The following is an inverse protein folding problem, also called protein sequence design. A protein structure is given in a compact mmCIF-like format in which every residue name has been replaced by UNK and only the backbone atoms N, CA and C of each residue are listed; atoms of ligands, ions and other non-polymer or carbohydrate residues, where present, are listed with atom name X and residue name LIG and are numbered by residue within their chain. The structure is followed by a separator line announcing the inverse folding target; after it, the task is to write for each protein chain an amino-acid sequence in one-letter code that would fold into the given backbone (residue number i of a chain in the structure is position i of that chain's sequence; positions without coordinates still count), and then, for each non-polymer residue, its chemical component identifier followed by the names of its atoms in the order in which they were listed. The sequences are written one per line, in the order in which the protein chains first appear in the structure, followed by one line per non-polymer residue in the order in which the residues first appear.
data_IF_687185306485
#
_entry.id   IF_687185306485
#
_cell.length_a   1.000
_cell.length_b   1.000
_cell.length_c   1.000
_cell.angle_alpha   90.00
_cell.angle_beta   90.00
_cell.angle_gamma   90.00
#
_symmetry.space_group_name_H-M   'P 1'
#
loop_
_entity.id
_entity.type
_entity.pdbx_description
1 polymer ?
#
# COMPACT_ATOMS: atom_id res chain seq x y z
N UNK A 1 24.25 29.55 -4.34
CA UNK A 1 22.90 28.38 -4.66
C UNK A 1 23.57 27.28 -4.32
N UNK A 2 22.74 26.61 -3.61
CA UNK A 2 23.04 24.99 -3.04
C UNK A 2 23.36 24.11 -4.02
N UNK A 3 24.21 23.43 -3.94
CA UNK A 3 24.90 22.54 -4.50
C UNK A 3 24.13 21.08 -4.32
N UNK A 4 23.35 20.95 -3.59
CA UNK A 4 22.50 19.96 -3.07
C UNK A 4 21.13 19.77 -4.21
N UNK A 5 20.57 18.42 -4.49
CA UNK A 5 19.21 18.21 -5.46
C UNK A 5 18.43 18.72 -4.45
N UNK A 6 17.67 18.93 -5.38
CA UNK A 6 16.25 19.43 -5.45
C UNK A 6 14.95 18.35 -4.87
N UNK A 7 14.43 18.20 -3.99
CA UNK A 7 13.39 17.27 -3.77
C UNK A 7 12.08 17.65 -3.77
N UNK A 8 11.05 17.09 -4.24
CA UNK A 8 9.71 17.87 -3.89
C UNK A 8 8.87 16.53 -3.05
N UNK A 9 8.59 16.37 -1.75
CA UNK A 9 7.83 16.12 -1.19
C UNK A 9 6.06 16.51 -1.35
N UNK A 10 4.88 15.61 -2.47
CA UNK A 10 3.85 15.57 -2.59
C UNK A 10 3.16 15.38 -1.79
N UNK A 11 3.17 14.01 -0.99
CA UNK A 11 2.11 13.60 -0.27
C UNK A 11 2.62 13.30 0.89
N UNK A 12 2.03 13.62 2.24
CA UNK A 12 2.59 13.41 3.40
C UNK A 12 3.08 11.95 3.88
N UNK A 13 4.53 12.15 4.53
CA UNK A 13 4.72 10.78 4.91
C UNK A 13 5.42 11.11 5.90
N UNK A 14 5.94 9.93 6.80
CA UNK A 14 6.51 10.02 8.39
C UNK A 14 7.49 11.14 8.64
N UNK A 15 7.58 12.12 9.46
CA UNK A 15 8.24 12.84 10.01
C UNK A 15 9.78 12.65 9.59
N UNK A 16 9.84 11.54 10.46
CA UNK A 16 11.59 10.96 10.43
C UNK A 16 11.71 10.84 9.05
N UNK A 17 10.82 10.53 7.77
CA UNK A 17 11.35 10.53 6.40
C UNK A 17 11.84 11.40 5.74
N UNK A 18 11.10 12.80 6.15
CA UNK A 18 11.36 14.04 5.84
C UNK A 18 12.46 14.46 5.98
N UNK A 19 13.39 14.70 8.03
CA UNK A 19 14.05 14.55 8.53
C UNK A 19 15.01 14.00 7.66
N UNK A 20 14.91 12.83 7.52
CA UNK A 20 16.25 12.23 6.64
C UNK A 20 17.06 12.81 5.54
N UNK A 21 15.42 12.97 4.60
CA UNK A 21 15.84 13.63 3.00
C UNK A 21 16.48 15.29 3.45
N UNK A 22 16.19 15.64 4.37
CA UNK A 22 16.44 17.12 4.48
C UNK A 22 17.82 17.28 5.20
N UNK A 23 18.78 16.19 5.61
CA UNK A 23 19.95 15.93 5.91
C UNK A 23 20.86 16.08 4.67
N UNK A 24 20.47 15.80 3.61
CA UNK A 24 20.77 15.46 2.50
C UNK A 24 21.01 15.98 1.28
N UNK A 25 19.91 17.18 1.21
CA UNK A 25 18.75 17.10 0.07
C UNK A 25 18.33 18.74 0.18
N UNK A 26 17.98 19.51 -0.81
CA UNK A 26 17.13 21.11 -0.54
C UNK A 26 15.86 20.44 -0.54
N UNK A 27 15.22 20.00 0.36
CA UNK A 27 13.35 19.81 0.41
C UNK A 27 12.46 20.53 0.09
N UNK A 28 11.15 20.48 -0.67
CA UNK A 28 10.32 21.18 -0.89
C UNK A 28 8.97 20.39 -0.24
N UNK A 29 8.15 21.02 0.65
CA UNK A 29 7.05 20.12 0.84
C UNK A 29 5.32 20.84 0.16
N UNK A 30 5.37 20.22 -0.92
CA UNK A 30 4.31 20.47 -2.09
C UNK A 30 3.03 19.91 -1.38
N UNK A 31 2.80 19.10 -0.11
CA UNK A 31 1.40 18.30 0.18
C UNK A 31 0.56 19.33 -0.44
N UNK A 32 0.19 20.66 -0.11
CA UNK A 32 -1.35 21.37 -0.19
C UNK A 32 -0.75 22.14 -1.97
N UNK A 33 0.16 21.59 -2.92
CA UNK A 33 0.32 21.89 -4.33
C UNK A 33 -0.80 21.43 -5.16
N UNK A 34 -1.45 22.40 -6.09
CA UNK A 34 -2.76 21.75 -7.15
C UNK A 34 -2.15 21.00 -8.15
N UNK A 35 -2.62 19.96 -9.08
CA UNK A 35 -2.37 19.54 -9.92
C UNK A 35 -1.39 20.87 -11.36
N UNK A 36 -1.86 21.76 -11.55
CA UNK A 36 -1.26 22.83 -12.03
C UNK A 36 -0.10 23.41 -11.58
N UNK A 37 -0.08 23.49 -10.57
CA UNK A 37 1.14 24.54 -9.94
C UNK A 37 2.15 22.93 -9.82
N UNK A 38 2.28 21.96 -9.68
CA UNK A 38 3.20 20.94 -9.75
C UNK A 38 3.01 20.44 -11.63
N UNK A 39 2.32 20.90 -12.13
CA UNK A 39 2.62 20.86 -13.76
C UNK A 39 3.78 22.15 -14.33
N UNK A 40 3.95 23.23 -13.46
CA UNK A 40 4.34 24.19 -14.12
C UNK A 40 5.95 24.02 -13.42
N UNK A 41 6.14 23.46 -12.03
CA UNK A 41 7.42 23.71 -11.17
C UNK A 41 7.78 22.17 -11.25
N UNK A 42 7.70 21.13 -11.89
CA UNK A 42 8.06 19.73 -11.68
C UNK A 42 9.39 19.69 -11.99
N UNK A 43 9.57 20.70 -13.47
CA UNK A 43 11.30 20.50 -14.33
C UNK A 43 12.18 21.13 -13.32
N UNK A 44 11.97 21.54 -12.07
CA UNK A 44 12.90 21.98 -10.97
C UNK A 44 13.68 21.14 -9.96
N UNK A 45 13.01 20.41 -10.01
CA UNK A 45 13.11 19.23 -8.96
C UNK A 45 14.11 18.27 -9.77
N UNK A 46 15.17 17.59 -8.64
CA UNK A 46 15.74 16.40 -9.49
C UNK A 46 15.31 14.83 -8.92
N UNK A 47 13.96 15.14 -8.08
CA UNK A 47 13.35 13.82 -7.17
C UNK A 47 12.24 14.52 -7.04
N UNK A 48 11.25 13.37 -7.37
CA UNK A 48 9.54 13.95 -6.53
C UNK A 48 9.50 12.52 -5.55
N UNK A 49 9.13 12.52 -4.18
CA UNK A 49 8.01 11.79 -3.44
C UNK A 49 7.12 12.05 -3.28
N UNK A 50 5.92 10.55 -3.80
CA UNK A 50 5.03 10.42 -3.74
C UNK A 50 4.17 9.23 -3.30
N UNK A 51 3.05 9.05 -2.64
CA UNK A 51 2.09 7.90 -2.33
C UNK A 51 0.83 7.75 -3.81
N UNK A 52 -0.24 7.64 -3.07
CA UNK A 52 -1.26 7.05 -4.10
C UNK A 52 -2.41 8.27 -4.80
N UNK A 53 -2.06 9.01 -4.39
CA UNK A 53 -3.07 10.50 -4.62
C UNK A 53 -2.59 10.89 -5.45
N UNK A 54 -1.30 11.11 -6.01
CA UNK A 54 -0.61 12.03 -7.24
C UNK A 54 -0.26 10.79 -8.13
N UNK A 55 -0.84 11.59 -9.26
CA UNK A 55 -0.83 11.04 -10.56
C UNK A 55 0.56 11.38 -11.41
N UNK A 56 1.23 10.42 -12.02
CA UNK A 56 2.65 11.68 -12.58
C UNK A 56 2.15 10.64 -14.28
N UNK A 57 1.43 11.53 -14.68
CA UNK A 57 0.95 10.95 -16.13
C UNK A 57 2.16 11.60 -17.16
N UNK A 58 2.05 10.81 -18.69
CA UNK A 58 3.04 11.32 -19.69
C UNK A 58 3.10 12.60 -19.54
N UNK A 59 2.77 13.74 -19.52
CA UNK A 59 2.69 14.98 -19.70
C UNK A 59 3.65 15.77 -18.30
N UNK A 60 3.18 15.39 -17.16
CA UNK A 60 4.09 15.72 -15.85
C UNK A 60 5.67 15.08 -16.28
N UNK A 61 5.73 14.03 -16.52
CA UNK A 61 7.04 13.34 -16.94
C UNK A 61 7.96 13.98 -17.61
N UNK A 62 7.29 13.94 -19.23
CA UNK A 62 7.66 15.02 -20.34
C UNK A 62 8.47 16.60 -19.54
N UNK A 63 7.62 17.14 -18.89
CA UNK A 63 7.95 18.87 -18.19
C UNK A 63 8.63 18.77 -17.04
N UNK A 64 9.30 17.08 -16.51
CA UNK A 64 10.48 17.27 -15.53
C UNK A 64 11.72 16.78 -15.72
N UNK A 65 12.05 17.83 -16.62
CA UNK A 65 13.28 18.67 -16.98
C UNK A 65 14.88 17.90 -16.26
N UNK A 66 14.58 18.08 -15.02
CA UNK A 66 15.78 17.90 -14.22
C UNK A 66 15.91 16.07 -13.40
N UNK A 67 14.66 15.90 -13.61
CA UNK A 67 13.74 14.79 -12.86
C UNK A 67 14.91 13.34 -13.23
N UNK A 68 15.37 13.06 -11.58
CA UNK A 68 16.57 11.85 -11.55
C UNK A 68 15.61 10.18 -10.86
N UNK A 69 14.87 10.53 -10.50
CA UNK A 69 13.87 9.90 -9.53
C UNK A 69 12.79 10.19 -9.37
N UNK A 70 11.90 9.46 -9.36
CA UNK A 70 10.38 8.99 -8.73
C UNK A 70 10.32 8.31 -7.56
N UNK A 71 10.47 8.63 -6.58
CA UNK A 71 10.24 7.63 -5.28
C UNK A 71 8.47 7.34 -4.99
N UNK A 72 8.04 5.69 -4.78
CA UNK A 72 6.76 6.12 -3.97
C UNK A 72 6.37 5.29 -2.97
N UNK A 73 6.40 6.24 -1.80
CA UNK A 73 6.34 5.49 -0.24
C UNK A 73 4.81 5.01 -0.53
N UNK A 74 5.30 3.69 -0.83
CA UNK A 74 4.42 2.36 -1.07
C UNK A 74 4.48 1.32 -1.71
N UNK A 75 3.56 0.34 -1.80
CA UNK A 75 3.93 -1.16 -3.21
C UNK A 75 3.53 -1.06 -4.41
N UNK A 76 2.62 -0.26 -4.78
CA UNK A 76 2.10 -0.58 -6.48
C UNK A 76 2.73 0.91 -6.86
N UNK A 77 3.09 0.97 -8.07
CA UNK A 77 3.52 2.11 -9.26
C UNK A 77 2.39 2.66 -10.01
N UNK A 78 1.55 1.97 -10.03
CA UNK A 78 -0.04 2.25 -10.93
C UNK A 78 0.08 3.60 -11.47
N UNK A 79 0.29 4.34 -10.53
CA UNK A 79 0.06 6.13 -10.77
C UNK A 79 0.77 6.87 -11.08
N UNK A 80 2.01 5.81 -11.77
CA UNK A 80 3.37 6.59 -12.64
C UNK A 80 3.27 6.22 -13.48
N UNK A 81 3.44 6.30 -14.63
CA UNK A 81 3.45 5.85 -16.29
C UNK A 81 5.19 5.61 -16.65
N UNK A 82 5.10 4.11 -16.32
CA UNK A 82 6.79 3.81 -16.03
C UNK A 82 7.09 3.93 -17.61
N UNK A 83 6.38 3.84 -18.78
CA UNK A 83 6.73 3.67 -19.89
C UNK A 83 7.52 5.57 -20.02
N UNK A 84 6.82 6.32 -19.75
CA UNK A 84 7.14 7.86 -19.82
C UNK A 84 8.39 8.00 -19.47
N UNK A 85 8.57 7.43 -18.26
CA UNK A 85 9.90 7.82 -17.21
C UNK A 85 11.02 7.04 -17.45
N UNK A 86 10.96 5.52 -18.11
CA UNK A 86 11.90 5.24 -18.22
C UNK A 86 12.29 5.47 -20.02
N UNK A 87 11.48 5.80 -20.94
CA UNK A 87 11.81 6.86 -21.94
C UNK A 87 13.05 8.33 -21.64
N UNK A 88 12.81 8.71 -20.42
CA UNK A 88 13.58 9.99 -20.39
C UNK A 88 14.81 9.62 -19.23
N UNK A 89 15.14 8.09 -18.91
CA UNK A 89 16.15 7.41 -17.76
C UNK A 89 16.04 7.86 -16.56
N UNK A 90 14.56 8.35 -15.99
CA UNK A 90 14.29 8.25 -14.69
C UNK A 90 13.92 7.32 -13.90
N UNK A 91 14.79 6.80 -12.70
CA UNK A 91 14.48 5.96 -12.10
C UNK A 91 13.32 6.01 -11.55
N UNK A 92 12.72 4.94 -11.09
CA UNK A 92 11.04 4.79 -10.25
C UNK A 92 11.10 3.76 -9.43
N UNK A 93 11.21 4.25 -7.99
CA UNK A 93 11.71 3.42 -6.56
C UNK A 93 10.58 3.09 -6.16
N UNK A 94 9.58 2.26 -5.43
CA UNK A 94 8.36 2.00 -4.28
C UNK A 94 9.42 1.24 -3.44
N UNK A 95 8.51 1.05 -2.41
CA UNK A 95 8.40 0.20 -1.14
C UNK A 95 7.76 -1.06 -1.03
N UNK A 96 8.31 -2.01 -1.59
CA UNK A 96 6.98 -3.18 -1.89
C UNK A 96 6.64 -3.85 -0.41
N UNK A 97 7.18 -3.76 0.68
CA UNK A 97 6.62 -4.27 1.54
C UNK A 97 6.03 -3.34 2.58
N UNK A 98 6.20 -2.40 2.81
CA UNK A 98 5.92 -1.34 3.85
C UNK A 98 4.49 -1.32 4.09
N UNK A 99 3.92 -1.96 3.64
CA UNK A 99 2.06 -1.81 3.95
C UNK A 99 2.03 -3.74 4.36
N UNK A 100 2.72 -4.51 3.44
CA UNK A 100 2.37 -5.92 3.89
C UNK A 100 1.21 -6.66 4.80
N UNK A 101 2.10 -6.34 6.28
CA UNK A 101 1.89 -7.10 6.93
C UNK A 101 0.32 -6.26 7.48
N UNK A 102 0.33 -4.95 7.43
CA UNK A 102 -0.61 -3.77 8.17
C UNK A 102 -1.95 -4.38 7.02
N UNK A 103 -2.07 -4.56 5.72
CA UNK A 103 -3.03 -4.87 4.65
C UNK A 103 -3.63 -6.72 5.23
N UNK A 104 -2.43 -7.34 5.53
CA UNK A 104 -2.76 -8.86 6.02
C UNK A 104 -3.71 -8.42 7.38
N UNK A 105 -3.07 -7.49 8.40
CA UNK A 105 -3.43 -7.85 9.45
C UNK A 105 -5.40 -7.27 9.50
N UNK A 106 -5.34 -6.12 8.31
CA UNK A 106 -6.66 -5.40 8.40
C UNK A 106 -7.40 -6.46 7.35
N UNK A 107 -7.07 -7.40 6.96
CA UNK A 107 -8.05 -8.33 6.29
C UNK A 107 -8.32 -9.25 7.45
N UNK A 108 -7.80 -9.60 8.08
CA UNK A 108 -8.45 -10.44 9.43
C UNK A 108 -9.00 -9.69 10.16
N UNK A 109 -8.40 -8.54 10.62
CA UNK A 109 -9.67 -7.50 11.45
C UNK A 109 -10.88 -7.42 11.11
N UNK A 110 -11.19 -6.93 9.48
CA UNK A 110 -12.48 -6.99 8.89
C UNK A 110 -13.47 -8.41 8.46
N UNK A 111 -12.58 -9.47 8.51
CA UNK A 111 -12.79 -10.90 8.30
C UNK A 111 -13.82 -11.15 9.79
N UNK A 112 -12.81 -11.16 10.95
CA UNK A 112 -13.33 -11.09 12.41
C UNK A 112 -14.75 -10.64 12.66
N UNK A 113 -14.52 -8.79 12.14
CA UNK A 113 -15.48 -8.46 12.60
C UNK A 113 -17.02 -8.54 11.77
N UNK A 114 -16.53 -9.03 10.37
CA UNK A 114 -17.87 -9.41 9.33
C UNK A 114 -18.28 -10.85 10.09
N UNK A 115 -17.50 -11.68 10.46
CA UNK A 115 -18.35 -13.18 11.03
C UNK A 115 -18.88 -12.91 12.48
N UNK A 116 -18.28 -11.94 13.32
CA UNK A 116 -18.87 -11.54 14.37
C UNK A 116 -19.74 -10.53 14.90
N UNK A 117 -19.92 -9.96 13.53
CA UNK A 117 -21.33 -8.86 13.78
C UNK A 117 -20.57 -8.32 14.84
N UNK A 118 -19.32 -7.58 14.52
CA UNK A 118 -18.85 -6.71 15.52
C UNK A 118 -19.20 -5.14 15.78
N UNK A 119 -19.53 -4.53 14.80
CA UNK A 119 -19.84 -3.28 13.98
C UNK A 119 -21.66 -3.35 14.72
N UNK A 120 -21.84 -4.04 14.42
CA UNK A 120 -23.68 -4.32 14.14
C UNK A 120 -24.02 -4.41 16.05
N UNK A 121 -23.04 -4.92 16.51
CA UNK A 121 -23.47 -5.39 18.04
C UNK A 121 -22.55 -4.51 19.12
N UNK A 122 -21.92 -3.64 18.51
CA UNK A 122 -21.68 -1.94 18.96
C UNK A 122 -22.31 -0.88 18.88
N UNK A 123 -22.50 -0.93 17.63
CA UNK A 123 -23.99 -0.13 17.94
C UNK A 123 -24.98 0.00 18.08
N UNK A 124 -26.03 -1.58 18.29
CA UNK A 124 -26.84 -1.74 19.34
C UNK A 124 -25.99 -1.40 20.84
N UNK A 125 -25.19 -1.92 21.05
CA UNK A 125 -24.76 -1.85 22.48
C UNK A 125 -24.63 -0.30 22.65
N UNK A 126 -24.18 0.59 21.82
CA UNK A 126 -24.27 1.85 22.38
C UNK A 126 -25.60 2.97 22.48
N UNK A 127 -26.44 2.03 21.53
CA UNK A 127 -27.92 2.67 21.70
C UNK A 127 -28.80 2.15 22.76
N UNK A 128 -27.47 1.53 23.68
CA UNK A 128 -28.47 1.41 25.13
C UNK A 128 -29.33 -0.65 24.73
N UNK A 129 -29.24 -1.12 23.94
CA UNK A 129 -29.96 -2.72 23.21
C UNK A 129 -28.74 -3.75 23.86
N UNK A 130 -29.58 -4.70 24.36
CA UNK A 130 -28.57 -5.62 24.67
C UNK A 130 -29.16 -6.97 23.62
N UNK A 131 -28.86 -6.96 22.59
CA UNK A 131 -29.70 -7.37 21.28
C UNK A 131 -28.64 -8.91 21.35
N UNK A 132 -27.71 -9.56 22.44
CA UNK A 132 -26.67 -10.21 22.22
C UNK A 132 -27.06 -11.62 21.33
N UNK A 133 -28.72 -12.38 21.47
CA UNK A 133 -28.86 -13.15 20.44
C UNK A 133 -29.07 -13.15 19.02
N UNK A 134 -29.16 -11.63 18.50
CA UNK A 134 -28.92 -11.16 16.96
C UNK A 134 -27.57 -11.41 16.58
N UNK A 135 -26.37 -11.69 17.63
CA UNK A 135 -25.43 -11.26 16.91
C UNK A 135 -24.15 -12.04 17.41
N UNK A 136 -24.92 -13.40 17.32
CA UNK A 136 -24.31 -14.58 17.63
C UNK A 136 -22.65 -14.65 16.80
N UNK A 137 -23.02 -15.00 15.55
CA UNK A 137 -22.03 -15.22 14.10
C UNK A 137 -21.57 -16.11 14.20
N UNK A 138 -20.53 -16.39 13.37
CA UNK A 138 -19.69 -17.97 13.13
C UNK A 138 -18.15 -17.48 13.61
N UNK A 139 -17.67 -19.12 14.22
CA UNK A 139 -16.51 -18.83 13.98
C UNK A 139 -15.28 -19.37 12.83
N UNK A 140 -14.53 -18.84 13.05
CA UNK A 140 -13.09 -19.39 11.38
C UNK A 140 -12.62 -20.62 11.70
N UNK A 141 -12.77 -21.20 13.09
CA UNK A 141 -11.87 -22.95 13.39
C UNK A 141 -12.91 -23.72 12.53
N UNK A 142 -12.09 -24.35 11.75
CA UNK A 142 -12.11 -25.31 10.84
C UNK A 142 -12.85 -25.22 9.88
N UNK A 143 -12.91 -23.62 9.56
CA UNK A 143 -13.28 -23.30 7.96
C UNK A 143 -12.51 -23.17 7.14
N UNK A 144 -12.71 -23.44 6.05
CA UNK A 144 -12.19 -23.11 4.45
C UNK A 144 -11.82 -21.55 4.19
N UNK A 145 -10.51 -21.38 3.79
CA UNK A 145 -9.97 -19.41 3.26
C UNK A 145 -9.50 -19.57 1.74
N UNK A 146 -10.47 -19.37 1.09
CA UNK A 146 -10.39 -19.20 -0.58
C UNK A 146 -9.10 -17.81 -0.46
N UNK A 147 -8.03 -17.84 -1.25
CA UNK A 147 -7.25 -17.00 -1.53
C UNK A 147 -6.64 -16.67 -3.13
N UNK A 148 -7.12 -15.65 -3.42
CA UNK A 148 -6.93 -15.13 -4.99
C UNK A 148 -5.96 -14.12 -5.14
N UNK A 149 -4.15 -14.38 -5.62
CA UNK A 149 -3.05 -13.57 -5.87
C UNK A 149 -2.47 -14.06 -4.27
N UNK A 150 -1.76 -14.96 -4.07
CA UNK A 150 -0.48 -15.41 -3.44
C UNK A 150 0.31 -15.11 -3.14
N UNK A 151 0.38 -13.57 -3.61
CA UNK A 151 1.63 -12.77 -3.02
C UNK A 151 2.09 -12.54 -1.69
N UNK A 152 2.63 -10.97 -1.44
CA UNK A 152 3.14 -11.22 -0.13
C UNK A 152 2.25 -10.98 1.18
N UNK A 153 1.29 -10.36 0.37
CA UNK A 153 0.13 -9.98 1.41
C UNK A 153 -0.74 -11.27 1.85
N UNK A 154 -1.02 -12.36 0.34
CA UNK A 154 -1.81 -13.24 0.47
C UNK A 154 -1.06 -14.77 1.28
N UNK A 155 0.44 -14.83 1.30
CA UNK A 155 0.95 -15.68 2.32
C UNK A 155 0.61 -14.85 3.79
N UNK A 156 0.77 -13.91 3.89
CA UNK A 156 0.75 -13.63 5.25
C UNK A 156 -1.18 -13.05 5.80
N UNK A 157 -1.90 -13.57 4.89
CA UNK A 157 -3.02 -13.84 5.48
C UNK A 157 -3.32 -15.02 5.63
N UNK A 158 -2.75 -16.02 4.44
CA UNK A 158 -3.23 -17.63 4.58
C UNK A 158 -2.01 -18.37 6.42
N UNK A 159 -0.95 -17.50 6.51
CA UNK A 159 -0.09 -17.63 8.03
C UNK A 159 -1.01 -17.57 8.94
N UNK A 160 -2.04 -16.63 8.92
CA UNK A 160 -2.71 -15.73 10.27
C UNK A 160 -3.99 -16.56 9.80
N UNK A 161 -4.40 -16.77 9.15
CA UNK A 161 -5.66 -17.94 9.18
C UNK A 161 -5.49 -19.09 9.30
N UNK A 162 -4.23 -19.90 9.15
CA UNK A 162 -4.02 -20.89 9.53
C UNK A 162 -3.50 -21.23 11.51
N UNK A 163 -3.29 -19.75 11.72
CA UNK A 163 -3.47 -19.70 13.00
C UNK A 163 -4.39 -19.69 13.91
N UNK A 164 -5.99 -19.56 12.90
CA UNK A 164 -6.91 -19.82 13.31
C UNK A 164 -8.21 -21.25 13.03
N UNK A 165 -7.09 -21.72 13.13
CA UNK A 165 -7.07 -23.39 12.51
C UNK A 165 -8.51 -23.39 11.25
N UNK A 166 -7.81 -22.60 10.43
CA UNK A 166 -8.75 -22.76 8.87
C UNK A 166 -7.64 -23.39 8.06
N UNK A 167 -8.52 -23.98 7.40
CA UNK A 167 -8.04 -24.46 6.25
C UNK A 167 -7.46 -23.38 5.36
N UNK A 168 -6.68 -23.79 4.11
CA UNK A 168 -6.14 -22.46 3.29
C UNK A 168 -5.68 -22.98 1.58
N UNK A 169 -6.96 -22.82 0.94
CA UNK A 169 -7.09 -23.02 -0.43
C UNK A 169 -6.62 -21.74 -1.05
N UNK A 170 -4.89 -21.46 -2.54
CA UNK A 170 -4.95 -20.49 -2.52
C UNK A 170 -4.51 -21.14 -3.99
N UNK A 171 -4.79 -20.17 -5.16
CA UNK A 171 -4.66 -19.80 -6.54
C UNK A 171 -3.87 -18.49 -6.81
N UNK A 172 -2.73 -18.86 -7.12
CA UNK A 172 -1.87 -17.70 -8.38
C UNK A 172 -1.48 -18.57 -9.12
N UNK A 173 -1.49 -17.67 -10.53
CA UNK A 173 -0.58 -18.30 -11.62
C UNK A 173 0.54 -18.11 -11.68
N UNK A 174 1.71 -17.43 -11.13
CA UNK A 174 2.71 -17.06 -10.78
C UNK A 174 3.58 -18.07 -9.55
N UNK A 175 2.64 -18.97 -8.79
CA UNK A 175 3.25 -19.31 -7.67
C UNK A 175 3.50 -21.02 -7.82
N UNK A 176 4.65 -21.53 -7.64
CA UNK A 176 4.76 -22.87 -7.71
C UNK A 176 3.89 -23.84 -6.87
N UNK A 177 3.39 -24.97 -7.64
CA UNK A 177 3.16 -26.02 -6.64
C UNK A 177 3.82 -26.45 -5.71
N UNK A 178 4.85 -26.23 -5.71
CA UNK A 178 5.89 -26.48 -4.47
C UNK A 178 5.50 -25.57 -3.48
N UNK A 179 5.50 -24.06 -3.88
CA UNK A 179 5.88 -22.59 -2.96
C UNK A 179 4.14 -22.97 -2.29
N UNK A 180 3.11 -24.06 -2.50
CA UNK A 180 2.07 -23.82 -2.03
C UNK A 180 2.23 -24.87 -0.93
N UNK A 181 2.79 -25.97 -1.67
CA UNK A 181 3.19 -27.00 -0.46
C UNK A 181 4.25 -26.53 0.65
N UNK A 182 5.14 -26.37 0.46
CA UNK A 182 5.96 -25.63 1.80
C UNK A 182 5.48 -24.77 2.55
N UNK A 183 4.39 -23.81 2.27
CA UNK A 183 3.31 -23.07 3.28
C UNK A 183 2.50 -23.94 3.98
N UNK A 184 2.20 -25.12 3.12
CA UNK A 184 0.92 -25.60 4.46
C UNK A 184 -0.05 -25.26 3.24
N UNK A 185 -0.44 -24.79 2.25
CA UNK A 185 -1.79 -24.45 1.40
C UNK A 185 -1.74 -25.27 0.31
N UNK A 186 -3.46 -25.88 0.08
CA UNK A 186 -3.67 -26.39 -1.06
C UNK A 186 -4.01 -25.09 -2.33
N UNK A 187 -3.29 -25.43 -3.34
CA UNK A 187 -3.14 -24.80 -4.28
C UNK A 187 -3.92 -25.45 -5.38
#
# INVERSE_FOLDING_TARGET
MSDRARVLVKEKIADSGVEQLQELFDVDLGIDMSDEELLEKIGEYDAILIRSATKLTPELIERADNMKVIGRAGTGVDNVDIPAATKRGIIVANAPESNSVAAAEHTLALALALFRNVPQAHASLVAGRWDRGLYKGSELYGKTLGVIGFGRIGQLVAKRAQAFDMEVLAFDKFVSAERFKDLGVEG
#
